data_IF_515100560435
#
_entry.id   IF_515100560435
#
_cell.length_a   1.000
_cell.length_b   1.000
_cell.length_c   1.000
_cell.angle_alpha   90.00
_cell.angle_beta   90.00
_cell.angle_gamma   90.00
#
_symmetry.space_group_name_H-M   'P 1'
#
loop_
_entity.id
_entity.type
_entity.pdbx_description
1 polymer ?
#
# COMPACT_ATOMS: atom_id res chain seq x y z
N UNK A 1 0.05 9.17 -5.66
CA UNK A 1 0.66 9.05 -4.63
C UNK A 1 1.75 8.06 -4.16
N UNK A 2 2.55 8.41 -3.27
CA UNK A 2 3.63 7.51 -3.22
C UNK A 2 3.61 7.14 -1.57
N UNK A 3 3.53 5.65 -1.73
CA UNK A 3 3.67 4.90 0.11
C UNK A 3 4.75 4.33 0.15
N UNK A 4 6.14 5.24 1.19
CA UNK A 4 7.38 5.47 1.17
C UNK A 4 7.85 4.66 2.69
N UNK A 5 7.26 4.53 3.58
CA UNK A 5 6.64 3.83 4.89
C UNK A 5 5.53 3.57 5.44
N UNK A 6 5.83 2.04 6.03
CA UNK A 6 4.08 2.16 7.07
C UNK A 6 4.91 1.60 8.26
N UNK A 7 5.04 2.05 9.81
CA UNK A 7 5.95 2.22 10.92
C UNK A 7 4.48 1.65 11.84
N UNK A 8 4.87 1.11 12.41
CA UNK A 8 3.93 0.03 13.66
C UNK A 8 5.08 0.45 14.94
N UNK A 9 4.91 0.73 16.00
CA UNK A 9 5.87 0.62 17.43
C UNK A 9 5.71 -0.81 17.93
N UNK A 10 6.48 -1.53 18.11
CA UNK A 10 6.62 -3.02 18.30
C UNK A 10 5.70 -3.49 19.03
N UNK A 11 4.98 -2.17 20.77
CA UNK A 11 4.22 -3.17 21.22
C UNK A 11 2.93 -2.96 21.11
N UNK A 12 2.42 -2.78 19.99
CA UNK A 12 1.21 -2.61 19.17
C UNK A 12 1.21 -3.65 17.62
N UNK A 13 2.35 -4.21 17.28
CA UNK A 13 2.74 -5.10 16.22
C UNK A 13 1.18 -6.35 16.66
N UNK A 14 1.11 -7.05 15.48
CA UNK A 14 0.16 -8.42 15.92
C UNK A 14 -1.34 -8.00 15.67
N UNK A 15 -1.45 -6.61 16.32
CA UNK A 15 -2.89 -6.16 16.12
C UNK A 15 -3.94 -5.57 14.39
N UNK A 16 -2.80 -5.59 13.59
CA UNK A 16 -3.37 -5.43 12.23
C UNK A 16 -3.36 -4.28 12.31
N UNK A 17 -2.75 -3.34 13.18
CA UNK A 17 -2.67 -1.96 12.36
C UNK A 17 -1.80 -1.45 11.34
N UNK A 18 -1.17 -2.22 11.21
CA UNK A 18 -0.16 -1.53 9.56
C UNK A 18 -1.52 -2.06 8.37
N UNK A 19 -2.05 -3.24 8.53
CA UNK A 19 -2.86 -3.15 7.25
C UNK A 19 -3.96 -2.65 7.65
N UNK A 20 -4.82 -1.55 8.60
CA UNK A 20 -5.40 -0.22 8.71
C UNK A 20 -4.50 0.30 8.20
N UNK A 21 -3.72 0.87 8.31
CA UNK A 21 -3.18 2.60 7.73
C UNK A 21 -3.01 2.31 6.27
N UNK A 22 -2.59 0.93 5.58
CA UNK A 22 -2.51 0.36 3.81
C UNK A 22 -3.69 0.92 3.42
N UNK A 23 -5.21 -0.14 4.17
CA UNK A 23 -6.37 0.18 3.69
C UNK A 23 -6.87 1.45 3.64
N UNK A 24 -6.72 2.29 4.41
CA UNK A 24 -6.74 3.70 4.43
C UNK A 24 -6.09 4.35 3.76
N UNK A 25 -4.97 4.90 3.60
CA UNK A 25 -3.89 5.56 2.28
C UNK A 25 -4.40 4.89 1.04
N UNK A 26 -4.74 3.34 0.62
CA UNK A 26 -5.21 3.18 -0.36
C UNK A 26 -6.96 3.55 -0.57
N UNK A 27 -7.58 3.40 0.50
CA UNK A 27 -8.80 3.82 0.48
C UNK A 27 -9.19 5.19 -0.40
N UNK A 28 -8.11 5.96 0.42
CA UNK A 28 -8.16 7.48 -0.23
C UNK A 28 -7.42 8.08 -1.56
N UNK A 29 -6.63 7.11 -2.15
CA UNK A 29 -6.01 7.07 -3.04
C UNK A 29 -7.32 6.84 -4.38
N UNK A 30 -8.06 5.87 -4.09
CA UNK A 30 -9.55 5.80 -5.10
C UNK A 30 -10.22 6.65 -4.53
N UNK A 31 -10.93 7.05 -3.95
CA UNK A 31 -11.81 8.11 -3.96
C UNK A 31 -11.11 9.63 -4.91
N UNK A 32 -9.87 9.41 -4.48
CA UNK A 32 -9.21 10.39 -5.48
C UNK A 32 -9.21 10.49 -6.76
N UNK A 33 -9.67 9.55 -7.25
CA UNK A 33 -8.65 9.17 -8.42
C UNK A 33 -6.96 9.40 -8.89
N UNK A 34 -6.24 8.76 -7.74
CA UNK A 34 -5.13 8.68 -7.48
C UNK A 34 -3.92 7.34 -8.28
N UNK A 35 -2.99 7.66 -8.63
CA UNK A 35 -2.09 6.59 -9.01
C UNK A 35 -1.64 6.20 -7.81
N UNK A 36 -0.77 5.16 -7.53
CA UNK A 36 -0.07 4.84 -6.16
C UNK A 36 0.99 3.98 -6.88
N UNK A 37 2.00 4.68 -5.71
CA UNK A 37 3.17 3.96 -6.19
C UNK A 37 3.79 3.31 -4.78
N UNK A 38 3.82 2.09 -4.31
CA UNK A 38 4.26 1.52 -3.52
C UNK A 38 5.74 0.78 -3.07
N UNK A 39 6.73 2.38 -2.55
CA UNK A 39 7.67 1.72 -2.42
C UNK A 39 7.82 1.13 -1.17
N UNK A 40 6.97 1.33 -0.04
CA UNK A 40 7.10 0.67 0.89
C UNK A 40 6.71 -1.30 0.80
N UNK A 41 7.74 -2.04 1.05
CA UNK A 41 7.29 -2.92 0.67
C UNK A 41 6.47 -4.17 1.34
N UNK A 42 6.37 -3.30 2.35
CA UNK A 42 4.69 -3.78 3.51
C UNK A 42 3.87 -3.15 2.95
N UNK A 43 3.47 -2.50 1.87
CA UNK A 43 2.77 -1.73 1.25
C UNK A 43 2.31 -2.83 -0.12
N UNK A 44 3.37 -2.51 -0.52
CA UNK A 44 3.92 -3.48 -1.86
C UNK A 44 2.86 -5.15 -1.71
N UNK A 45 3.31 -5.74 -0.64
CA UNK A 45 3.05 -7.17 -0.42
C UNK A 45 1.29 -7.21 0.08
N UNK A 46 1.26 -5.77 0.73
CA UNK A 46 -0.43 -5.56 1.12
C UNK A 46 -1.50 -5.67 0.01
N UNK A 47 -1.15 -4.80 -1.36
CA UNK A 47 -1.69 -5.04 -2.79
C UNK A 47 -1.20 -6.40 -3.51
N UNK A 48 -0.17 -7.08 -3.36
CA UNK A 48 -0.41 -7.94 -3.86
C UNK A 48 -1.42 -9.03 -3.32
N UNK A 49 -1.86 -9.65 -1.97
CA UNK A 49 -2.58 -10.40 -0.99
C UNK A 49 -4.13 -9.95 -1.46
N UNK A 50 -3.88 -8.42 -2.13
CA UNK A 50 -5.53 -7.78 -2.01
C UNK A 50 -5.75 -7.55 -3.99
N UNK A 51 -6.14 -8.25 -4.70
CA UNK A 51 -6.19 -7.94 -6.14
C UNK A 51 -6.90 -6.92 -6.77
N UNK A 52 -8.04 -6.71 -5.67
CA UNK A 52 -8.59 -5.10 -6.12
C UNK A 52 -8.19 -3.85 -5.77
N UNK A 53 -6.73 -3.78 -5.50
CA UNK A 53 -6.11 -2.69 -5.21
C UNK A 53 -4.90 -2.72 -6.30
N UNK A 54 -4.77 -3.56 -7.48
CA UNK A 54 -3.60 -3.50 -8.31
C UNK A 54 -4.08 -2.83 -9.88
N UNK A 55 -5.60 -2.66 -10.01
CA UNK A 55 -5.79 -1.65 -11.01
C UNK A 55 -4.88 -0.39 -10.62
N UNK A 56 -4.88 0.34 -9.33
CA UNK A 56 -4.21 1.55 -9.35
C UNK A 56 -2.72 1.93 -9.20
N UNK A 57 -2.21 0.84 -9.28
CA UNK A 57 -0.60 0.74 -9.16
C UNK A 57 -0.24 1.37 -10.47
N UNK A 58 0.71 2.38 -10.34
CA UNK A 58 1.55 3.16 -11.51
C UNK A 58 2.03 2.33 -12.17
N UNK A 59 2.31 2.04 -13.30
CA UNK A 59 3.14 1.29 -14.22
C UNK A 59 4.74 2.17 -14.63
N UNK A 60 4.71 2.99 -13.94
CA UNK A 60 6.13 3.56 -13.84
C UNK A 60 6.77 3.07 -12.55
N UNK A 61 6.22 2.75 -11.55
CA UNK A 61 6.55 1.79 -10.58
C UNK A 61 6.77 0.08 -10.64
N UNK A 62 6.70 -0.34 -12.04
CA UNK A 62 6.64 -1.47 -12.94
C UNK A 62 8.59 -2.32 -12.44
N UNK A 63 9.04 -1.51 -12.01
CA UNK A 63 10.67 -2.24 -11.71
C UNK A 63 10.90 -3.21 -10.65
N UNK A 64 9.31 -3.55 -10.26
CA UNK A 64 9.78 -4.30 -8.96
C UNK A 64 8.65 -6.07 -8.89
N UNK A 65 7.75 -5.95 -10.24
CA UNK A 65 6.48 -6.49 -10.33
C UNK A 65 6.83 -7.36 -11.41
N UNK A 66 8.15 -7.58 -12.17
CA UNK A 66 8.26 -9.08 -12.86
C UNK A 66 8.94 -10.06 -12.10
#
# INVERSE_FOLDING_TARGET
IIFTHTGVPGELEGRGIGSALAKAGLAYARENGLEVVPLCPFVRSYIERKPEYQDMVSKASSGGFA
#
